data_IF_506411199809
#
_entry.id   IF_506411199809
#
_cell.length_a   1.000
_cell.length_b   1.000
_cell.length_c   1.000
_cell.angle_alpha   90.00
_cell.angle_beta   90.00
_cell.angle_gamma   90.00
#
_symmetry.space_group_name_H-M   'P 1'
#
loop_
_entity.id
_entity.type
_entity.pdbx_description
1 polymer ?
#
# COMPACT_ATOMS: atom_id res chain seq x y z
N UNK A 1 32.75 19.82 22.04
CA UNK A 1 31.82 19.85 20.94
C UNK A 1 30.40 20.59 21.28
N UNK A 2 29.93 21.35 20.43
CA UNK A 2 28.66 21.54 20.91
C UNK A 2 27.42 20.54 20.10
N UNK A 3 26.89 20.18 21.68
CA UNK A 3 26.20 18.87 21.17
C UNK A 3 25.19 19.11 19.95
N UNK A 4 24.53 20.38 20.07
CA UNK A 4 23.67 20.89 18.61
C UNK A 4 24.13 21.01 17.41
N UNK A 5 25.76 21.38 17.50
CA UNK A 5 26.30 21.47 16.20
C UNK A 5 26.34 19.32 15.48
N UNK A 6 26.61 18.73 16.55
CA UNK A 6 26.90 17.24 16.59
C UNK A 6 25.16 16.64 15.90
N UNK A 7 23.91 16.98 16.58
CA UNK A 7 22.76 16.23 16.66
C UNK A 7 22.43 17.17 14.50
N UNK A 8 22.88 18.17 14.53
CA UNK A 8 22.53 19.19 12.77
C UNK A 8 23.37 17.94 11.66
N UNK A 9 24.22 17.22 12.57
CA UNK A 9 25.26 16.06 11.13
C UNK A 9 24.35 14.72 11.29
N UNK A 10 23.97 14.32 11.80
CA UNK A 10 23.17 13.19 12.18
C UNK A 10 21.43 13.37 11.21
N UNK A 11 21.16 14.35 11.39
CA UNK A 11 19.58 15.31 10.92
C UNK A 11 20.14 14.62 9.16
N UNK A 12 21.31 15.12 8.55
CA UNK A 12 21.53 15.05 6.98
C UNK A 12 21.06 14.23 6.59
N UNK A 13 19.75 13.31 7.35
CA UNK A 13 19.32 11.75 6.88
C UNK A 13 18.09 11.67 6.77
N UNK A 14 17.55 13.05 6.88
CA UNK A 14 15.89 12.74 6.92
C UNK A 14 15.94 14.02 6.10
N UNK A 15 15.40 14.08 4.70
CA UNK A 15 14.57 14.03 3.57
C UNK A 15 15.05 13.79 2.22
N UNK A 16 15.95 13.21 1.71
CA UNK A 16 16.83 12.83 0.52
C UNK A 16 15.82 11.24 0.33
N UNK A 17 14.59 11.42 0.16
CA UNK A 17 13.78 10.17 -0.48
C UNK A 17 13.00 9.61 0.74
N UNK A 18 12.29 9.84 1.33
CA UNK A 18 11.26 9.47 1.96
C UNK A 18 9.92 9.20 0.55
N UNK A 19 10.57 8.00 -0.04
CA UNK A 19 10.38 7.03 -0.63
C UNK A 19 9.10 6.16 0.19
N UNK A 20 8.39 6.47 0.35
CA UNK A 20 7.71 5.46 1.31
C UNK A 20 7.27 4.46 0.09
N UNK A 21 7.36 3.57 0.56
CA UNK A 21 7.98 2.12 -0.71
C UNK A 21 6.03 1.86 -0.68
N UNK A 22 5.30 3.22 -1.64
CA UNK A 22 4.03 2.12 -1.83
C UNK A 22 4.11 1.03 -2.15
N UNK A 23 3.53 0.12 -1.09
CA UNK A 23 3.10 -1.44 -1.91
C UNK A 23 1.47 -1.24 -2.69
N UNK A 24 1.43 -0.10 -3.89
CA UNK A 24 0.18 -0.07 -4.59
C UNK A 24 0.85 1.54 -5.20
N UNK A 25 1.24 0.99 -6.61
CA UNK A 25 1.88 2.65 -7.44
C UNK A 25 2.68 2.42 -8.32
N UNK A 26 3.02 2.04 -9.64
CA UNK A 26 4.07 1.89 -10.49
C UNK A 26 3.60 2.94 -10.92
N UNK A 27 5.05 4.38 -10.96
CA UNK A 27 5.73 4.77 -12.29
C UNK A 27 6.83 5.24 -11.63
N UNK A 28 8.57 4.77 -12.09
CA UNK A 28 9.09 5.03 -13.43
C UNK A 28 10.08 6.60 -12.83
N UNK A 29 10.98 6.24 -12.67
CA UNK A 29 12.31 6.95 -13.12
C UNK A 29 13.38 6.79 -13.85
N UNK A 30 13.67 7.02 -15.21
CA UNK A 30 14.42 7.05 -16.17
C UNK A 30 16.20 7.19 -15.89
N UNK A 31 16.85 5.63 -16.42
CA UNK A 31 18.09 6.24 -16.20
C UNK A 31 18.57 4.65 -16.67
N UNK A 32 19.51 5.06 -18.17
CA UNK A 32 19.38 3.29 -18.77
C UNK A 32 20.54 2.85 -17.98
N UNK A 33 20.81 1.62 -17.61
CA UNK A 33 21.19 0.52 -17.74
C UNK A 33 20.59 -0.78 -17.72
N UNK A 34 20.94 -1.51 -19.32
CA UNK A 34 20.64 -3.26 -19.61
C UNK A 34 20.24 -4.06 -18.50
N UNK A 35 19.37 -4.03 -18.33
CA UNK A 35 18.62 -5.33 -17.30
C UNK A 35 17.33 -6.18 -17.95
N UNK A 36 17.61 -7.29 -17.96
CA UNK A 36 16.42 -8.24 -18.75
C UNK A 36 14.80 -7.75 -18.77
N UNK A 37 14.36 -7.65 -19.49
CA UNK A 37 13.00 -7.70 -19.05
C UNK A 37 11.60 -9.08 -18.90
N UNK A 38 11.09 -8.61 -17.98
CA UNK A 38 10.16 -10.39 -17.67
C UNK A 38 9.13 -9.72 -18.27
N UNK A 39 7.95 -10.56 -18.30
CA UNK A 39 7.28 -10.46 -19.50
C UNK A 39 6.28 -9.22 -19.39
N UNK A 40 5.76 -8.37 -19.87
CA UNK A 40 4.59 -7.69 -19.75
C UNK A 40 3.55 -8.43 -20.04
N UNK A 41 2.35 -8.39 -19.01
CA UNK A 41 0.94 -8.79 -18.82
C UNK A 41 0.15 -7.16 -19.62
N UNK A 42 -0.64 -7.88 -21.11
CA UNK A 42 -1.68 -6.82 -21.21
C UNK A 42 -2.07 -6.54 -20.86
N UNK A 43 -2.23 -5.17 -20.68
CA UNK A 43 -3.60 -4.88 -20.04
C UNK A 43 -5.01 -5.19 -20.79
N UNK A 44 -5.33 -6.21 -21.47
CA UNK A 44 -6.52 -6.21 -22.08
C UNK A 44 -7.52 -6.92 -21.01
N UNK A 45 -7.98 -7.18 -20.25
CA UNK A 45 -8.24 -8.31 -19.78
C UNK A 45 -9.75 -7.69 -19.08
N UNK A 46 -11.49 -8.04 -19.75
CA UNK A 46 -12.38 -7.42 -18.77
C UNK A 46 -13.26 -7.10 -19.71
N UNK A 47 -13.09 -7.16 -21.05
CA UNK A 47 -13.87 -6.46 -22.00
C UNK A 47 -14.95 -7.03 -22.05
N UNK A 48 -14.75 -8.20 -22.61
CA UNK A 48 -15.89 -9.35 -23.00
C UNK A 48 -15.74 -10.14 -22.23
N UNK A 49 -16.94 -11.08 -21.33
CA UNK A 49 -16.76 -11.66 -21.11
C UNK A 49 -17.40 -13.36 -21.88
N UNK A 50 -17.29 -12.88 -22.88
CA UNK A 50 -17.20 -14.38 -23.90
C UNK A 50 -15.49 -13.95 -24.51
N UNK A 51 -14.58 -13.37 -24.17
CA UNK A 51 -13.17 -13.41 -24.95
C UNK A 51 -12.44 -14.49 -24.04
N UNK A 52 -13.18 -14.34 -22.51
CA UNK A 52 -12.57 -14.46 -21.61
C UNK A 52 -13.32 -16.44 -21.34
N UNK A 53 -14.41 -16.84 -21.95
CA UNK A 53 -14.44 -18.14 -22.20
C UNK A 53 -14.14 -18.58 -23.65
N UNK A 54 -13.54 -18.03 -24.49
CA UNK A 54 -12.98 -18.35 -25.61
C UNK A 54 -11.34 -18.88 -25.52
N UNK A 55 -10.44 -18.07 -24.49
CA UNK A 55 -9.62 -18.20 -23.89
C UNK A 55 -9.65 -19.75 -23.22
N UNK A 56 -10.35 -20.03 -22.21
CA UNK A 56 -10.62 -20.92 -21.34
C UNK A 56 -10.90 -22.44 -22.64
N UNK A 57 -11.47 -21.96 -23.73
CA UNK A 57 -11.59 -23.01 -24.47
C UNK A 57 -10.73 -23.52 -25.39
N UNK A 58 -9.54 -22.57 -25.75
CA UNK A 58 -8.39 -22.70 -26.53
C UNK A 58 -7.06 -22.55 -25.98
N UNK A 59 -7.12 -22.75 -24.47
CA UNK A 59 -5.60 -23.64 -23.89
C UNK A 59 -6.16 -24.54 -22.92
N UNK A 60 -5.51 -25.40 -23.16
CA UNK A 60 -5.84 -26.79 -22.04
C UNK A 60 -5.39 -26.28 -20.62
N UNK A 61 -5.10 -25.43 -20.02
CA UNK A 61 -4.93 -24.79 -19.03
C UNK A 61 -5.92 -24.93 -17.49
N UNK A 62 -4.99 -24.68 -16.44
CA UNK A 62 -5.61 -24.27 -14.90
C UNK A 62 -6.51 -22.98 -15.49
N UNK A 63 -7.67 -22.77 -15.38
CA UNK A 63 -8.39 -21.66 -14.92
C UNK A 63 -9.95 -21.58 -14.62
N UNK A 64 -9.92 -20.78 -13.33
CA UNK A 64 -11.01 -20.17 -12.32
C UNK A 64 -11.31 -19.27 -12.65
N UNK A 65 -12.56 -18.59 -11.99
CA UNK A 65 -13.06 -17.26 -12.41
C UNK A 65 -13.84 -17.05 -10.93
N UNK A 66 -13.74 -16.00 -10.94
CA UNK A 66 -14.95 -15.51 -9.69
C UNK A 66 -15.11 -13.92 -9.26
N UNK A 67 -15.81 -13.32 -8.30
CA UNK A 67 -15.94 -11.82 -7.86
C UNK A 67 -15.92 -11.78 -6.51
N UNK A 68 -15.25 -10.53 -5.99
CA UNK A 68 -15.28 -10.26 -4.50
C UNK A 68 -16.44 -8.72 -4.77
N UNK A 69 -16.71 -9.01 -3.96
CA UNK A 69 -18.05 -8.04 -3.41
C UNK A 69 -18.22 -7.61 -1.89
N UNK A 70 -18.36 -6.66 -1.69
CA UNK A 70 -18.47 -5.99 -0.47
C UNK A 70 -19.88 -5.46 0.20
N UNK A 71 -20.00 -6.51 1.45
CA UNK A 71 -21.59 -6.18 1.43
C UNK A 71 -22.23 -4.96 2.12
N UNK A 72 -23.16 -4.41 1.16
CA UNK A 72 -24.03 -2.94 1.83
C UNK A 72 -22.96 -2.27 1.52
N UNK A 73 -21.71 -2.38 0.52
CA UNK A 73 -21.13 -1.19 -0.11
C UNK A 73 -20.49 -1.30 -1.30
N UNK A 74 -19.60 -0.34 -1.69
CA UNK A 74 -19.06 -0.03 -3.39
C UNK A 74 -17.45 -1.01 -2.52
N UNK A 75 -16.59 -1.54 -4.07
CA UNK A 75 -15.64 -2.00 -3.72
C UNK A 75 -14.33 -0.68 -3.61
N UNK A 76 -13.39 -0.96 -2.65
CA UNK A 76 -12.19 -0.26 -2.57
C UNK A 76 -11.70 0.31 -3.83
N UNK A 77 -10.50 1.45 -4.00
CA UNK A 77 -10.40 2.01 -4.79
C UNK A 77 -9.22 0.89 -5.29
N UNK A 78 -8.76 0.36 -4.33
CA UNK A 78 -7.20 -0.42 -5.30
C UNK A 78 -7.78 -2.09 -5.42
N UNK A 79 -7.21 -2.57 -6.07
CA UNK A 79 -7.24 -4.11 -6.30
C UNK A 79 -7.21 -5.13 -5.38
N UNK A 80 -7.72 -5.75 -4.57
CA UNK A 80 -8.18 -6.83 -3.83
C UNK A 80 -7.71 -7.86 -3.80
N UNK A 81 -6.47 -8.17 -3.36
CA UNK A 81 -5.66 -9.28 -3.34
C UNK A 81 -6.70 -10.66 -3.23
N UNK A 82 -6.26 -11.88 -4.00
CA UNK A 82 -7.23 -12.98 -3.67
C UNK A 82 -6.18 -13.79 -3.62
N UNK A 83 -6.30 -14.85 -2.54
CA UNK A 83 -5.35 -15.85 -2.43
C UNK A 83 -6.18 -17.28 -2.45
N UNK A 84 -5.65 -18.03 -2.66
CA UNK A 84 -5.38 -19.94 -2.73
C UNK A 84 -4.70 -20.63 -1.59
N UNK A 85 -5.48 -21.03 -0.77
CA UNK A 85 -5.01 -21.58 0.50
C UNK A 85 -5.50 -22.65 0.81
N UNK A 86 -4.33 -23.65 0.55
CA UNK A 86 -4.84 -25.31 0.82
C UNK A 86 -4.15 -25.66 2.05
N UNK A 87 -5.38 -25.48 3.05
CA UNK A 87 -4.59 -26.33 4.04
C UNK A 87 -3.60 -25.65 5.19
N UNK A 88 -3.78 -24.48 4.85
CA UNK A 88 -3.01 -23.30 6.23
C UNK A 88 -1.78 -22.67 5.04
N UNK A 89 -2.06 -23.23 3.76
CA UNK A 89 0.07 -22.93 2.70
C UNK A 89 -0.75 -22.16 1.50
N UNK A 90 -0.69 -20.98 1.17
CA UNK A 90 -0.62 -20.12 0.28
C UNK A 90 -0.19 -20.78 -1.09
N UNK A 91 -1.04 -20.94 -2.19
CA UNK A 91 -0.35 -22.18 -3.30
C UNK A 91 -0.98 -21.00 -4.36
N UNK A 92 -1.71 -19.88 -4.00
CA UNK A 92 -1.57 -19.01 -5.53
C UNK A 92 -2.12 -17.56 -5.01
N UNK A 93 -1.83 -16.41 -5.79
CA UNK A 93 -1.96 -14.88 -5.37
C UNK A 93 -2.57 -14.46 -6.47
N UNK A 94 -3.66 -13.71 -6.56
CA UNK A 94 -3.97 -13.03 -7.67
C UNK A 94 -4.81 -11.73 -7.12
N UNK A 95 -5.05 -10.69 -7.90
CA UNK A 95 -5.44 -9.57 -7.22
C UNK A 95 -7.12 -9.33 -8.53
N UNK A 96 -8.30 -8.83 -7.80
CA UNK A 96 -8.95 -8.31 -8.49
C UNK A 96 -9.32 -7.03 -9.52
N UNK A 97 -9.98 -7.25 -10.79
CA UNK A 97 -9.91 -6.24 -11.41
C UNK A 97 -10.88 -4.79 -10.73
N UNK A 98 -11.29 -3.67 -11.70
CA UNK A 98 -11.87 -2.67 -11.01
C UNK A 98 -13.19 -2.84 -10.93
N UNK A 99 -14.11 -3.77 -11.29
CA UNK A 99 -15.05 -4.75 -11.11
C UNK A 99 -15.20 -5.81 -9.90
N UNK A 100 -13.94 -5.90 -9.47
CA UNK A 100 -13.95 -6.95 -8.65
C UNK A 100 -14.13 -8.20 -9.18
N UNK A 101 -13.55 -8.90 -10.28
CA UNK A 101 -13.47 -10.07 -10.72
C UNK A 101 -12.00 -10.27 -10.61
N UNK A 102 -11.79 -11.83 -10.74
CA UNK A 102 -10.14 -12.09 -10.21
C UNK A 102 -10.34 -13.54 -11.26
N UNK A 103 -9.20 -13.75 -11.87
CA UNK A 103 -9.17 -15.30 -11.90
C UNK A 103 -8.02 -15.75 -11.46
N UNK A 104 -7.68 -16.99 -11.72
CA UNK A 104 -6.67 -17.76 -10.86
C UNK A 104 -6.31 -18.51 -12.44
N UNK A 105 -5.28 -18.69 -12.73
CA UNK A 105 -4.74 -19.01 -13.94
C UNK A 105 -3.55 -19.91 -14.35
N UNK A 106 -3.22 -20.73 -14.72
CA UNK A 106 -1.77 -21.21 -15.09
C UNK A 106 -0.72 -19.79 -15.46
N UNK A 107 0.45 -19.58 -14.74
CA UNK A 107 1.17 -18.79 -14.79
C UNK A 107 2.32 -18.95 -15.56
N UNK A 108 1.76 -18.00 -17.26
CA UNK A 108 2.36 -17.88 -18.04
C UNK A 108 3.11 -18.23 -18.79
N UNK A 109 3.00 -19.68 -19.24
CA UNK A 109 4.17 -20.36 -20.23
C UNK A 109 3.07 -20.67 -21.29
N UNK A 110 3.00 -19.62 -22.25
CA UNK A 110 2.12 -20.19 -23.66
C UNK A 110 2.68 -20.84 -24.23
N UNK A 111 2.24 -22.21 -23.98
CA UNK A 111 3.13 -23.61 -24.85
C UNK A 111 2.91 -23.58 -26.47
N UNK A 112 4.11 -23.04 -26.80
CA UNK A 112 4.44 -23.43 -28.24
C UNK A 112 4.89 -24.88 -28.19
N UNK A 113 3.94 -25.13 -29.70
CA UNK A 113 3.64 -26.66 -29.51
C UNK A 113 5.55 -27.71 -29.83
N UNK A 114 6.31 -26.99 -29.46
CA UNK A 114 7.95 -27.13 -29.98
C UNK A 114 7.99 -27.55 -28.48
N UNK A 115 7.52 -27.19 -27.56
CA UNK A 115 7.92 -27.14 -25.53
C UNK A 115 6.88 -28.24 -24.87
N UNK A 116 6.70 -29.88 -25.75
CA UNK A 116 6.52 -30.78 -25.10
C UNK A 116 6.95 -31.98 -24.53
N UNK A 117 8.49 -31.52 -24.16
CA UNK A 117 9.58 -32.18 -23.48
C UNK A 117 9.58 -31.68 -22.23
N UNK A 118 9.15 -32.63 -21.36
CA UNK A 118 9.65 -32.25 -19.99
C UNK A 118 10.63 -31.90 -19.37
N UNK A 119 11.76 -31.05 -19.56
CA UNK A 119 12.82 -31.03 -19.12
C UNK A 119 12.82 -31.22 -17.33
N UNK A 120 13.49 -32.36 -17.03
CA UNK A 120 13.71 -33.13 -15.71
C UNK A 120 14.28 -32.05 -14.56
N UNK A 121 13.28 -32.10 -13.58
CA UNK A 121 14.29 -30.97 -12.57
C UNK A 121 13.20 -29.41 -12.48
N UNK A 122 12.45 -29.45 -13.40
CA UNK A 122 11.26 -28.07 -13.39
C UNK A 122 10.84 -28.48 -11.96
N UNK A 123 10.38 -27.10 -11.39
CA UNK A 123 9.47 -26.88 -10.00
C UNK A 123 7.70 -27.74 -11.08
N UNK A 124 7.72 -28.68 -9.85
CA UNK A 124 6.24 -28.82 -10.34
C UNK A 124 4.95 -28.09 -10.31
N UNK A 125 4.65 -27.77 -11.88
CA UNK A 125 3.50 -26.64 -12.16
C UNK A 125 1.96 -27.25 -11.72
N UNK A 126 1.70 -25.95 -10.67
CA UNK A 126 0.43 -25.97 -10.22
C UNK A 126 -0.53 -26.22 -11.00
N UNK A 127 -1.50 -27.22 -10.94
CA UNK A 127 -2.64 -27.97 -12.21
C UNK A 127 -3.73 -27.53 -10.95
N UNK A 128 -5.15 -27.21 -12.07
CA UNK A 128 -6.64 -27.34 -11.58
C UNK A 128 -7.01 -28.81 -10.52
N UNK A 129 -5.97 -29.66 -10.54
CA UNK A 129 -6.47 -30.89 -9.51
C UNK A 129 -5.74 -30.69 -8.42
N UNK A 130 -4.45 -30.03 -8.47
CA UNK A 130 -3.67 -29.36 -6.78
C UNK A 130 -4.64 -28.82 -6.18
N UNK A 131 -5.96 -27.53 -6.75
CA UNK A 131 -6.15 -26.75 -6.51
C UNK A 131 -7.57 -27.22 -5.90
N UNK A 132 -7.90 -28.66 -5.74
CA UNK A 132 -9.33 -28.77 -5.04
C UNK A 132 -9.37 -29.29 -3.88
N UNK A 133 -10.13 -28.54 -3.55
CA UNK A 133 -10.16 -29.02 -2.28
C UNK A 133 -9.61 -27.36 -1.78
N UNK A 134 -9.39 -26.43 -1.69
CA UNK A 134 -8.39 -25.17 -1.54
C UNK A 134 -9.33 -24.43 -1.09
N UNK A 135 -9.24 -23.48 -0.35
CA UNK A 135 -10.18 -22.31 0.03
C UNK A 135 -9.56 -20.81 -0.86
N UNK A 136 -10.58 -20.19 -1.48
CA UNK A 136 -9.79 -19.17 -2.10
C UNK A 136 -10.67 -17.85 -1.34
N UNK A 137 -10.17 -17.30 -0.65
CA UNK A 137 -10.30 -16.11 0.15
C UNK A 137 -9.80 -14.51 -0.38
N UNK A 138 -10.31 -13.16 -0.37
CA UNK A 138 -9.76 -12.39 -0.27
C UNK A 138 -9.58 -11.30 0.63
N UNK A 139 -8.23 -10.97 0.91
CA UNK A 139 -7.46 -10.18 1.80
C UNK A 139 -7.74 -8.35 1.98
N UNK A 140 -8.37 -8.24 2.57
CA UNK A 140 -8.97 -6.70 2.76
C UNK A 140 -8.94 -6.20 4.33
N UNK A 141 -7.80 -5.60 4.56
CA UNK A 141 -7.91 -4.48 5.64
C UNK A 141 -8.90 -4.21 6.55
N UNK A 142 -9.55 -4.65 7.77
CA UNK A 142 -10.90 -4.18 8.18
C UNK A 142 -12.17 -5.33 7.47
N UNK A 143 -12.02 -6.33 6.89
CA UNK A 143 -12.78 -6.85 6.55
C UNK A 143 -12.68 -8.26 7.03
N UNK A 144 -13.41 -8.95 6.99
CA UNK A 144 -13.99 -10.65 7.06
C UNK A 144 -14.32 -10.99 6.09
N UNK A 145 -13.45 -11.81 5.37
CA UNK A 145 -13.42 -12.72 3.77
C UNK A 145 -14.39 -13.94 3.97
N UNK A 146 -15.56 -14.02 3.66
CA UNK A 146 -15.95 -15.37 3.14
C UNK A 146 -14.93 -16.21 2.09
N UNK A 147 -15.17 -17.58 1.86
CA UNK A 147 -14.42 -18.32 1.74
C UNK A 147 -15.40 -19.28 0.44
N UNK A 148 -14.55 -19.59 -0.46
CA UNK A 148 -15.10 -20.47 -1.50
C UNK A 148 -14.25 -21.62 -1.74
N UNK A 149 -14.54 -22.60 -1.58
CA UNK A 149 -14.27 -24.16 -1.54
C UNK A 149 -13.91 -24.28 -3.11
N UNK A 150 -12.69 -24.76 -3.80
CA UNK A 150 -12.63 -24.93 -5.62
C UNK A 150 -13.25 -26.51 -5.09
N UNK A 151 -14.21 -27.01 -6.15
CA UNK A 151 -14.69 -28.29 -6.11
C UNK A 151 -14.78 -28.84 -7.50
N UNK A 152 -14.66 -30.29 -7.26
CA UNK A 152 -14.09 -30.71 -8.57
C UNK A 152 -14.90 -30.51 -9.77
N UNK A 153 -16.03 -30.13 -9.57
CA UNK A 153 -17.00 -29.44 -10.75
C UNK A 153 -16.87 -28.77 -11.20
N UNK A 154 -16.25 -27.70 -10.46
CA UNK A 154 -15.73 -26.87 -11.13
C UNK A 154 -14.30 -26.45 -12.50
N UNK A 155 -14.22 -28.38 -12.72
CA UNK A 155 -13.00 -28.37 -13.96
C UNK A 155 -13.54 -28.33 -15.19
N UNK A 156 -14.74 -28.73 -15.35
CA UNK A 156 -15.69 -29.58 -16.79
C UNK A 156 -16.38 -28.64 -16.92
N UNK A 157 -17.23 -27.94 -16.58
CA UNK A 157 -18.37 -27.18 -16.84
C UNK A 157 -18.42 -25.51 -16.60
N UNK A 158 -18.01 -25.11 -15.62
CA UNK A 158 -18.07 -23.81 -15.19
C UNK A 158 -16.87 -23.32 -14.54
N UNK A 159 -16.10 -22.83 -15.31
CA UNK A 159 -14.96 -22.24 -14.53
C UNK A 159 -15.30 -20.99 -12.93
N UNK A 160 -16.23 -20.70 -12.69
CA UNK A 160 -16.73 -20.06 -12.02
C UNK A 160 -16.90 -20.50 -10.70
N UNK A 161 -16.00 -20.06 -9.96
CA UNK A 161 -16.04 -20.65 -8.64
C UNK A 161 -16.93 -19.77 -7.16
N UNK A 162 -17.82 -18.47 -8.02
CA UNK A 162 -18.55 -17.90 -7.03
C UNK A 162 -18.23 -16.33 -6.59
N UNK A 163 -18.69 -15.89 -5.33
CA UNK A 163 -18.16 -14.82 -5.17
C UNK A 163 -18.32 -14.11 -3.77
N UNK A 164 -17.16 -14.22 -3.78
CA UNK A 164 -16.15 -14.13 -2.03
C UNK A 164 -17.09 -12.53 -1.78
N UNK A 165 -17.65 -12.67 -0.33
CA UNK A 165 -18.39 -11.36 0.19
C UNK A 165 -17.57 -10.97 1.15
N UNK A 166 -16.91 -9.67 1.13
CA UNK A 166 -16.13 -8.31 2.29
C UNK A 166 -16.97 -8.45 3.18
N UNK A 167 -17.13 -8.70 4.46
CA UNK A 167 -18.45 -8.27 5.39
C UNK A 167 -17.16 -6.99 6.26
N UNK A 168 -17.74 -6.10 6.58
CA UNK A 168 -16.94 -5.08 7.43
C UNK A 168 -16.50 -5.78 8.34
N UNK A 169 -15.24 -5.43 9.50
CA UNK A 169 -15.70 -5.65 10.64
C UNK A 169 -15.76 -4.68 11.71
N UNK A 170 -16.86 -5.35 12.46
CA UNK A 170 -17.74 -3.90 12.96
C UNK A 170 -16.60 -3.34 14.20
N UNK A 171 -15.48 -4.12 14.56
CA UNK A 171 -14.56 -3.59 15.70
C UNK A 171 -13.54 -2.84 14.72
N UNK A 172 -13.44 -2.75 13.36
CA UNK A 172 -12.46 -1.65 12.61
C UNK A 172 -13.05 -0.53 13.09
N UNK A 173 -11.71 0.28 14.28
CA UNK A 173 -11.87 1.52 14.26
C UNK A 173 -11.26 2.44 12.92
N UNK A 174 -12.28 3.80 12.83
CA UNK A 174 -11.69 4.79 11.86
C UNK A 174 -11.88 3.75 10.57
N UNK A 175 -12.81 4.02 9.66
CA UNK A 175 -13.39 3.69 8.38
C UNK A 175 -12.12 4.09 6.84
N UNK A 176 -11.61 2.81 6.68
CA UNK A 176 -10.73 3.38 5.52
C UNK A 176 -11.46 3.41 4.36
N UNK A 177 -12.41 3.11 4.86
CA UNK A 177 -13.50 2.86 3.42
C UNK A 177 -14.99 4.09 4.02
N UNK A 178 -15.14 5.22 2.99
CA UNK A 178 -16.08 6.33 3.98
C UNK A 178 -17.68 5.83 3.68
N UNK A 179 -18.48 5.93 5.06
CA UNK A 179 -20.08 5.54 5.00
C UNK A 179 -20.69 6.21 3.38
N UNK A 180 -19.97 8.08 3.16
CA UNK A 180 -20.73 8.53 1.95
C UNK A 180 -21.14 7.79 0.72
N UNK A 181 -19.75 6.64 0.24
CA UNK A 181 -19.29 6.38 -0.93
C UNK A 181 -20.64 5.22 -1.20
N UNK A 182 -21.11 4.12 -0.40
CA UNK A 182 -22.53 3.89 -0.31
C UNK A 182 -23.42 4.63 -0.42
N UNK A 183 -23.76 6.19 -0.21
CA UNK A 183 -24.60 7.07 -0.19
C UNK A 183 -24.97 7.14 -1.70
N UNK A 184 -23.94 7.31 -2.53
CA UNK A 184 -23.35 7.99 -3.40
C UNK A 184 -24.35 7.89 -4.76
N UNK A 185 -25.03 9.33 -5.68
CA UNK A 185 -26.03 8.53 -6.38
C UNK A 185 -25.22 7.37 -7.68
N UNK A 186 -26.73 6.70 -8.61
CA UNK A 186 -25.98 5.99 -9.18
C UNK A 186 -24.73 6.51 -10.53
N UNK A 187 -25.12 7.67 -10.46
CA UNK A 187 -24.39 8.14 -12.23
C UNK A 187 -23.20 8.90 -11.57
N UNK A 188 -22.91 9.33 -10.36
CA UNK A 188 -21.36 9.39 -9.52
C UNK A 188 -20.72 8.16 -9.14
N UNK A 189 -21.62 7.50 -8.78
CA UNK A 189 -20.91 6.02 -8.96
C UNK A 189 -20.24 5.37 -10.25
N UNK A 190 -21.24 5.47 -10.83
CA UNK A 190 -21.07 5.16 -12.29
C UNK A 190 -19.34 5.56 -13.11
N UNK A 191 -19.41 7.32 -12.58
CA UNK A 191 -17.64 8.25 -13.05
C UNK A 191 -16.75 7.50 -11.68
N UNK A 192 -17.51 7.53 -10.46
CA UNK A 192 -15.90 6.92 -9.93
C UNK A 192 -15.76 5.49 -10.17
N UNK A 193 -16.40 4.55 -10.96
CA UNK A 193 -16.46 3.03 -11.08
C UNK A 193 -14.77 3.12 -12.33
N UNK A 194 -15.56 4.21 -13.58
CA UNK A 194 -15.22 4.39 -14.82
C UNK A 194 -13.80 5.04 -14.43
N UNK A 195 -13.69 6.35 -13.64
CA UNK A 195 -12.69 6.62 -13.27
C UNK A 195 -10.93 5.60 -12.61
N UNK A 196 -11.71 4.73 -11.53
CA UNK A 196 -11.37 3.50 -11.30
C UNK A 196 -10.73 2.54 -12.23
N UNK A 197 -11.26 2.27 -13.21
CA UNK A 197 -10.98 1.17 -13.97
C UNK A 197 -9.76 1.78 -15.17
N UNK A 198 -10.13 3.45 -15.62
CA UNK A 198 -9.02 4.15 -16.10
C UNK A 198 -7.51 4.02 -15.21
N UNK A 199 -7.72 4.25 -14.27
CA UNK A 199 -6.63 4.46 -12.96
C UNK A 199 -5.72 2.79 -13.14
N UNK A 200 -6.44 1.87 -13.43
CA UNK A 200 -6.24 0.29 -13.28
C UNK A 200 -5.05 0.18 -14.64
N UNK A 201 -5.97 0.77 -15.52
CA UNK A 201 -5.17 0.92 -17.17
C UNK A 201 -4.37 2.00 -17.35
N UNK A 202 -3.65 2.03 -16.29
CA UNK A 202 -2.41 3.35 -16.68
C UNK A 202 -2.52 4.71 -16.87
N UNK A 203 -3.91 5.12 -17.13
CA UNK A 203 -4.21 6.12 -17.96
C UNK A 203 -5.04 7.71 -16.37
N UNK A 204 -4.13 8.05 -15.89
CA UNK A 204 -4.53 8.65 -14.73
C UNK A 204 -4.65 10.27 -14.99
N UNK A 205 -4.93 10.55 -16.16
CA UNK A 205 -5.63 11.80 -16.51
C UNK A 205 -7.13 11.58 -16.97
N UNK A 206 -7.57 10.20 -17.48
CA UNK A 206 -8.73 9.94 -18.09
C UNK A 206 -9.30 9.73 -16.41
N UNK A 207 -9.02 9.15 -15.12
CA UNK A 207 -9.01 8.65 -14.00
C UNK A 207 -9.40 10.51 -13.06
N UNK A 208 -8.66 11.19 -13.14
CA UNK A 208 -8.93 12.20 -12.74
C UNK A 208 -9.84 13.61 -13.44
N UNK A 209 -10.17 13.04 -14.69
CA UNK A 209 -11.37 14.16 -15.34
C UNK A 209 -12.60 13.10 -14.81
N UNK A 210 -12.92 11.87 -15.18
CA UNK A 210 -14.39 11.05 -14.50
C UNK A 210 -14.18 11.34 -12.45
N UNK A 211 -13.17 11.53 -12.15
CA UNK A 211 -13.60 11.93 -10.59
C UNK A 211 -13.92 13.06 -10.43
N UNK A 212 -13.09 14.20 -10.88
CA UNK A 212 -14.02 15.50 -11.03
C UNK A 212 -15.43 15.73 -11.69
N UNK A 213 -15.69 14.41 -12.40
CA UNK A 213 -17.16 14.58 -12.77
C UNK A 213 -17.93 13.95 -11.41
N UNK A 214 -17.71 12.80 -11.33
CA UNK A 214 -18.04 12.24 -9.82
C UNK A 214 -18.40 13.42 -8.73
N UNK A 215 -17.14 14.01 -8.42
CA UNK A 215 -17.61 15.07 -7.65
C UNK A 215 -18.36 16.69 -7.74
N UNK A 216 -18.52 16.65 -9.16
CA UNK A 216 -19.83 17.45 -9.46
C UNK A 216 -20.66 17.21 -9.46
N UNK A 217 -21.28 15.84 -9.39
CA UNK A 217 -22.91 14.76 -9.58
C UNK A 217 -22.45 15.03 -7.78
N UNK A 218 -21.94 14.63 -7.09
CA UNK A 218 -22.42 14.29 -5.62
C UNK A 218 -20.96 15.47 -5.12
N UNK A 219 -20.58 16.58 -4.43
CA UNK A 219 -19.70 16.92 -3.31
C UNK A 219 -20.18 16.19 -2.21
N UNK A 220 -20.81 15.51 -1.73
CA UNK A 220 -20.73 14.58 -1.02
C UNK A 220 -19.50 13.62 -0.79
N UNK A 221 -19.10 13.03 -1.78
CA UNK A 221 -18.38 11.85 -2.49
C UNK A 221 -17.30 11.82 -1.55
N UNK A 222 -17.15 11.30 -0.21
CA UNK A 222 -15.79 11.71 0.11
C UNK A 222 -14.66 11.12 -0.06
N UNK A 223 -14.37 9.35 -1.11
CA UNK A 223 -13.82 8.19 -1.41
C UNK A 223 -13.47 9.23 -2.74
N UNK A 224 -14.42 9.65 -3.82
CA UNK A 224 -14.12 10.43 -4.88
C UNK A 224 -13.27 11.58 -4.62
N UNK A 225 -13.45 12.22 -3.40
CA UNK A 225 -12.44 13.83 -3.13
C UNK A 225 -10.94 13.29 -3.02
N UNK A 226 -10.64 11.95 -2.07
CA UNK A 226 -9.84 11.59 -1.29
C UNK A 226 -8.46 11.12 -2.76
N UNK A 227 -9.53 9.95 -3.59
CA UNK A 227 -8.20 9.60 -5.05
C UNK A 227 -8.41 10.60 -6.13
N UNK A 228 -9.05 11.65 -5.97
CA UNK A 228 -8.88 12.48 -6.82
C UNK A 228 -7.95 13.81 -6.32
N UNK A 229 -7.30 13.54 -4.85
CA UNK A 229 -6.06 13.96 -4.35
C UNK A 229 -4.96 13.48 -4.32
N UNK A 230 -5.39 11.99 -4.38
CA UNK A 230 -3.96 10.98 -4.88
C UNK A 230 -3.34 11.39 -6.48
N UNK A 231 -4.26 11.67 -7.02
CA UNK A 231 -3.79 11.79 -8.50
C UNK A 231 -3.31 13.09 -8.88
N UNK A 232 -3.94 13.72 -7.47
CA UNK A 232 -3.34 15.11 -7.88
C UNK A 232 -2.07 15.44 -7.03
N UNK A 233 -1.52 14.59 -6.23
CA UNK A 233 -0.38 14.70 -5.46
C UNK A 233 0.76 15.21 -6.01
N UNK A 234 1.38 13.91 -7.02
CA UNK A 234 2.58 14.52 -7.55
C UNK A 234 3.09 15.96 -8.04
N UNK A 235 1.59 16.27 -9.05
CA UNK A 235 1.58 17.57 -9.99
C UNK A 235 1.09 18.66 -9.64
N UNK A 236 0.15 18.72 -8.77
CA UNK A 236 -0.30 19.61 -8.07
C UNK A 236 -0.86 19.67 -6.72
N UNK A 237 0.48 19.75 -5.31
CA UNK A 237 0.01 19.67 -4.40
C UNK A 237 -0.87 20.39 -3.16
N UNK A 238 -1.17 21.74 -4.00
CA UNK A 238 -2.27 22.71 -3.41
C UNK A 238 -4.03 22.03 -3.75
N UNK A 239 -3.61 21.46 -5.12
CA UNK A 239 -4.81 20.99 -5.68
C UNK A 239 -5.34 19.68 -4.91
N UNK A 240 -4.46 18.67 -4.43
CA UNK A 240 -4.37 17.60 -3.75
C UNK A 240 -5.13 17.74 -2.21
N UNK A 241 -4.27 18.78 -1.74
CA UNK A 241 -4.59 19.62 -0.19
C UNK A 241 -6.00 19.74 -0.01
N UNK A 242 -6.73 20.43 -1.05
CA UNK A 242 -7.91 21.04 -1.24
C UNK A 242 -8.78 20.07 -1.48
N UNK A 243 -8.73 18.70 -2.20
CA UNK A 243 -9.34 17.61 -2.29
C UNK A 243 -9.38 17.40 -1.18
N UNK A 244 -8.25 16.55 -0.50
CA UNK A 244 -8.24 15.80 0.93
C UNK A 244 -9.18 16.79 1.58
N UNK A 245 -9.04 17.80 2.00
CA UNK A 245 -9.86 19.07 2.65
C UNK A 245 -11.31 18.60 2.63
N UNK A 246 -11.81 18.82 1.02
CA UNK A 246 -13.04 18.16 0.80
C UNK A 246 -13.73 17.03 0.61
N UNK A 247 -12.60 15.83 1.38
CA UNK A 247 -13.19 14.42 1.43
C UNK A 247 -13.03 14.29 2.61
N UNK A 248 -12.87 15.23 3.73
CA UNK A 248 -12.86 15.10 5.58
C UNK A 248 -14.44 16.24 5.42
N UNK A 249 -14.39 17.16 4.80
CA UNK A 249 -16.07 17.73 5.05
C UNK A 249 -16.67 16.99 4.52
N UNK A 250 -16.92 16.29 3.59
CA UNK A 250 -18.21 14.96 3.37
C UNK A 250 -18.02 14.11 4.30
N UNK A 251 -17.09 13.72 4.70
CA UNK A 251 -17.18 12.36 5.92
C UNK A 251 -15.90 12.62 6.89
N UNK A 252 -16.66 13.49 7.94
CA UNK A 252 -15.57 13.56 9.27
C UNK A 252 -14.94 12.43 9.83
N UNK A 253 -15.43 11.30 9.46
CA UNK A 253 -15.02 9.81 10.04
C UNK A 253 -13.73 8.94 9.15
N UNK A 254 -13.50 9.68 8.00
CA UNK A 254 -12.95 8.89 6.80
C UNK A 254 -11.45 9.74 7.10
N UNK A 255 -10.58 8.48 7.69
CA UNK A 255 -9.49 8.40 7.82
C UNK A 255 -8.31 8.36 7.00
N UNK A 256 -8.61 8.11 5.43
CA UNK A 256 -8.10 8.05 5.04
C UNK A 256 -6.98 9.09 4.21
N UNK A 257 -7.76 10.27 4.08
CA UNK A 257 -7.21 11.89 3.68
C UNK A 257 -6.26 12.30 4.70
N UNK A 258 -6.13 11.85 6.04
CA UNK A 258 -4.91 12.70 6.52
C UNK A 258 -3.85 12.11 6.62
N UNK A 259 -3.36 10.72 5.73
CA UNK A 259 -2.01 10.37 5.81
C UNK A 259 -1.03 11.08 4.65
N UNK A 260 -1.80 11.20 3.51
CA UNK A 260 -0.96 11.71 2.66
C UNK A 260 -1.20 13.21 2.75
N UNK A 261 -2.20 13.90 3.61
CA UNK A 261 -2.12 15.76 4.30
C UNK A 261 -0.62 15.53 4.63
N UNK A 262 -0.18 14.63 5.78
CA UNK A 262 0.84 14.72 6.47
C UNK A 262 1.89 14.38 5.53
N UNK A 263 2.20 13.26 4.96
CA UNK A 263 3.09 13.19 4.09
C UNK A 263 3.54 14.65 3.05
N UNK A 264 2.53 15.53 2.45
CA UNK A 264 2.57 16.47 1.69
C UNK A 264 3.07 17.58 2.65
N UNK A 265 2.57 17.82 4.05
CA UNK A 265 2.76 18.80 5.02
C UNK A 265 4.56 18.62 5.71
N UNK A 266 5.08 17.32 5.84
CA UNK A 266 6.36 16.84 5.78
C UNK A 266 7.10 17.08 5.09
N UNK A 267 6.62 16.65 3.44
CA UNK A 267 7.36 17.22 2.85
C UNK A 267 8.22 18.87 2.33
N UNK A 268 7.08 19.33 2.26
CA UNK A 268 7.22 20.78 2.42
C UNK A 268 8.08 21.10 3.76
N UNK A 269 8.01 20.48 4.90
CA UNK A 269 8.41 21.26 6.10
C UNK A 269 7.41 21.55 6.93
N UNK A 270 6.20 22.01 6.58
CA UNK A 270 5.37 22.19 7.20
C UNK A 270 4.97 20.98 8.45
N UNK A 271 5.74 21.42 9.83
CA UNK A 271 6.18 20.32 10.98
C UNK A 271 4.84 20.30 11.65
N UNK A 272 3.98 21.85 11.60
CA UNK A 272 3.40 21.63 12.87
C UNK A 272 1.69 20.99 11.88
N UNK A 273 1.39 21.11 10.90
CA UNK A 273 0.53 20.62 9.72
C UNK A 273 0.86 19.38 10.12
N UNK A 274 1.67 18.94 9.70
CA UNK A 274 2.43 16.71 9.88
C UNK A 274 1.78 16.56 11.03
N UNK A 275 1.99 17.08 12.13
CA UNK A 275 1.48 16.90 13.63
C UNK A 275 0.25 16.99 13.88
N UNK A 276 -0.32 17.77 13.27
CA UNK A 276 -1.71 18.17 13.41
C UNK A 276 -2.28 17.40 12.91
N UNK A 277 -2.14 16.95 11.57
CA UNK A 277 -3.07 15.68 10.72
C UNK A 277 -2.88 14.63 11.16
N UNK A 278 -1.83 13.82 11.35
CA UNK A 278 -1.31 12.83 11.75
C UNK A 278 -2.14 12.54 13.58
N UNK A 279 -1.85 13.61 14.27
CA UNK A 279 -3.20 13.40 15.22
C UNK A 279 -4.36 13.11 15.30
N UNK A 280 -4.92 14.20 14.07
CA UNK A 280 -6.14 13.84 13.66
C UNK A 280 -6.11 12.90 13.13
N UNK A 281 -5.66 11.89 12.41
CA UNK A 281 -5.75 10.41 12.31
C UNK A 281 -6.00 9.88 13.16
N UNK A 282 -5.25 9.86 14.13
CA UNK A 282 -4.83 9.20 15.48
C UNK A 282 -5.74 9.22 16.55
N UNK A 283 -7.03 10.25 16.31
CA UNK A 283 -8.03 10.66 16.98
C UNK A 283 -9.21 9.66 16.67
N UNK A 284 -9.12 9.34 15.59
CA UNK A 284 -10.11 8.23 14.67
C UNK A 284 -9.51 7.24 14.54
N UNK A 285 -8.64 6.64 14.84
CA UNK A 285 -7.89 5.17 14.61
C UNK A 285 -6.70 5.27 15.08
N UNK A 286 -6.71 5.47 16.76
CA UNK A 286 -5.92 5.30 18.04
C UNK A 286 -4.82 3.89 17.65
N UNK A 287 -5.59 3.08 16.98
CA UNK A 287 -4.34 1.52 16.38
C UNK A 287 -3.28 2.65 15.82
N UNK A 288 -3.57 3.35 14.60
CA UNK A 288 -3.04 3.69 13.21
C UNK A 288 -2.06 2.55 12.39
N UNK A 289 -1.16 3.37 11.63
CA UNK A 289 -0.47 2.57 10.63
C UNK A 289 1.02 2.62 10.90
N UNK A 290 2.24 2.28 11.15
CA UNK A 290 3.62 2.26 11.34
C UNK A 290 3.97 3.92 10.40
N UNK A 291 3.53 4.20 9.15
CA UNK A 291 3.95 5.30 8.34
C UNK A 291 2.97 6.42 9.13
N UNK A 292 1.77 6.67 9.52
CA UNK A 292 1.30 7.62 10.78
C UNK A 292 2.18 7.47 11.97
N UNK A 293 2.45 6.85 12.67
CA UNK A 293 3.14 6.96 13.94
C UNK A 293 4.59 7.33 13.09
N UNK A 294 5.21 6.93 12.23
CA UNK A 294 6.42 8.02 11.82
C UNK A 294 6.30 8.69 11.54
N UNK A 295 5.40 9.23 10.82
CA UNK A 295 5.37 11.02 10.55
C UNK A 295 4.78 11.66 11.65
N UNK A 296 4.56 11.30 12.55
CA UNK A 296 3.90 11.95 14.25
C UNK A 296 5.31 11.99 14.77
N UNK A 297 5.77 11.11 14.43
CA UNK A 297 7.17 11.35 15.15
C UNK A 297 8.03 12.34 14.70
N UNK A 298 8.61 12.47 13.10
CA UNK A 298 8.71 13.50 12.33
C UNK A 298 8.43 14.79 12.92
N UNK A 299 7.13 15.19 12.66
CA UNK A 299 5.93 16.20 13.02
C UNK A 299 6.71 16.86 14.22
N UNK A 300 6.41 16.05 15.41
CA UNK A 300 6.71 16.08 16.99
C UNK A 300 8.30 16.48 17.22
N UNK A 301 8.83 16.00 16.56
CA UNK A 301 10.08 16.32 16.40
C UNK A 301 10.87 17.55 16.52
N UNK A 302 10.53 17.99 15.07
CA UNK A 302 10.34 18.82 14.24
C UNK A 302 10.01 20.41 15.05
N UNK A 303 8.77 19.98 16.12
CA UNK A 303 8.12 21.14 16.78
C UNK A 303 8.49 21.09 17.99
N UNK A 304 9.90 20.36 18.56
CA UNK A 304 10.08 20.22 20.03
C UNK A 304 9.97 19.65 20.75
N UNK A 305 8.77 18.49 20.68
CA UNK A 305 8.20 17.49 21.37
C UNK A 305 8.93 16.14 21.38
N UNK A 306 9.64 16.74 22.08
CA UNK A 306 11.28 14.91 21.74
C UNK A 306 10.76 13.66 22.36
N UNK A 307 9.99 13.97 23.44
CA UNK A 307 9.58 12.77 24.40
C UNK A 307 8.34 12.21 23.93
N UNK A 308 7.37 12.77 22.65
CA UNK A 308 6.01 11.93 22.57
C UNK A 308 6.70 11.86 21.16
N UNK A 309 7.68 12.43 20.10
CA UNK A 309 7.87 11.87 18.93
C UNK A 309 9.04 10.41 19.38
N UNK A 310 9.51 10.72 20.35
CA UNK A 310 10.14 9.06 20.35
C UNK A 310 9.05 8.01 20.59
N UNK A 311 8.15 8.21 21.66
CA UNK A 311 6.93 7.64 22.00
C UNK A 311 6.44 6.97 20.54
N UNK A 312 6.46 7.89 19.79
CA UNK A 312 5.78 7.40 18.19
C UNK A 312 6.41 6.73 17.35
N UNK A 313 7.66 7.15 17.42
CA UNK A 313 8.73 6.51 16.56
C UNK A 313 8.83 4.82 17.33
N UNK A 314 8.35 4.89 18.23
CA UNK A 314 8.80 3.32 19.19
C UNK A 314 7.35 2.94 18.32
N UNK A 315 6.61 3.05 18.79
CA UNK A 315 5.46 2.38 18.08
C UNK A 315 5.57 2.14 16.40
N UNK A 316 5.78 3.07 15.93
CA UNK A 316 5.77 2.97 14.43
C UNK A 316 6.94 1.62 14.43
N UNK A 317 8.03 1.72 15.03
CA UNK A 317 8.84 0.40 14.87
C UNK A 317 7.99 -0.52 15.04
N UNK A 318 7.59 -0.84 16.25
CA UNK A 318 6.34 -1.92 17.00
C UNK A 318 5.69 -2.86 15.94
N UNK A 319 5.06 -1.87 14.87
CA UNK A 319 4.32 -1.97 14.11
C UNK A 319 4.83 -2.48 12.43
N UNK A 320 5.95 -2.57 12.73
CA UNK A 320 7.14 -2.48 11.11
C UNK A 320 7.98 -3.71 11.64
N UNK A 321 7.70 -4.79 12.27
CA UNK A 321 9.15 -5.72 13.00
C UNK A 321 9.94 -5.98 11.74
N UNK A 322 9.59 -6.04 10.31
CA UNK A 322 10.39 -6.14 9.71
C UNK A 322 11.08 -5.49 8.91
N UNK A 323 10.56 -3.92 9.16
CA UNK A 323 11.35 -2.83 8.24
C UNK A 323 10.85 -2.88 6.96
N UNK A 324 9.33 -3.10 6.37
CA UNK A 324 8.99 -3.46 5.48
C UNK A 324 7.93 -1.97 4.75
N UNK A 325 7.13 -1.07 5.68
CA UNK A 325 6.73 -0.24 5.44
C UNK A 325 7.67 1.23 5.59
N UNK A 326 8.68 1.41 6.93
CA UNK A 326 8.99 2.58 6.93
C UNK A 326 10.56 1.92 7.35
N UNK A 327 11.65 1.50 6.74
CA UNK A 327 13.23 1.23 6.85
C UNK A 327 13.79 2.69 7.45
N UNK A 328 13.24 3.38 7.89
CA UNK A 328 14.21 4.91 8.35
C UNK A 328 13.37 4.89 10.09
N UNK A 329 12.64 4.07 10.44
CA UNK A 329 12.21 4.85 11.69
C UNK A 329 13.56 4.30 13.00
N UNK A 330 13.97 3.06 12.63
CA UNK A 330 14.86 2.67 13.54
C UNK A 330 16.16 4.26 13.39
N UNK A 331 16.77 4.18 12.43
CA UNK A 331 17.38 5.58 12.27
C UNK A 331 17.34 6.93 12.80
N UNK A 332 15.90 7.05 12.60
CA UNK A 332 15.20 8.29 13.15
C UNK A 332 15.29 8.01 14.51
N UNK A 333 14.67 7.20 14.89
CA UNK A 333 14.54 6.99 16.64
C UNK A 333 16.25 7.68 17.24
N UNK A 334 16.85 6.48 16.79
CA UNK A 334 18.24 7.32 17.15
C UNK A 334 18.61 8.32 17.37
N UNK A 335 18.36 9.43 16.09
CA UNK A 335 18.10 10.75 16.03
C UNK A 335 17.47 11.20 17.11
N UNK A 336 16.37 10.82 17.57
CA UNK A 336 15.81 11.70 18.79
C UNK A 336 16.10 11.20 20.04
N UNK A 337 16.96 9.92 20.09
CA UNK A 337 17.85 9.74 21.48
C UNK A 337 19.00 10.67 21.67
N UNK A 338 19.64 10.67 20.57
CA UNK A 338 20.85 11.35 20.49
C UNK A 338 20.57 13.14 20.72
N UNK A 339 19.39 13.29 20.09
CA UNK A 339 19.26 14.90 20.30
C UNK A 339 18.76 15.13 22.05
N UNK A 340 18.04 14.03 22.45
CA UNK A 340 18.18 13.56 24.27
C UNK A 340 19.61 13.20 25.34
N UNK A 341 20.59 13.43 24.59
CA UNK A 341 21.82 12.86 24.80
C UNK A 341 21.97 11.37 25.48
N UNK A 342 20.71 10.71 24.93
CA UNK A 342 20.96 9.30 24.71
C UNK A 342 21.57 8.26 23.89
N UNK A 343 23.28 8.62 24.64
CA UNK A 343 23.87 8.12 23.14
C UNK A 343 24.23 6.68 23.03
N UNK A 344 24.16 5.69 24.34
CA UNK A 344 23.97 4.49 24.42
C UNK A 344 22.87 3.75 23.56
N UNK A 345 21.89 3.77 23.95
CA UNK A 345 20.54 3.69 22.63
C UNK A 345 20.34 3.99 21.67
N UNK A 346 21.10 5.69 20.94
CA UNK A 346 20.95 5.56 20.09
C UNK A 346 22.21 4.72 18.98
N UNK A 347 22.87 4.17 19.73
CA UNK A 347 23.95 3.27 18.99
C UNK A 347 23.73 2.09 19.05
N UNK A 348 22.69 1.21 19.80
CA UNK A 348 21.92 0.30 19.43
C UNK A 348 20.84 -0.04 18.51
N UNK A 349 20.41 1.54 18.32
CA UNK A 349 19.19 1.29 17.22
C UNK A 349 19.98 1.62 16.01
N UNK A 350 21.29 2.53 15.93
CA UNK A 350 22.22 2.93 14.39
C UNK A 350 22.54 1.69 14.12
N UNK A 351 23.29 0.63 14.83
CA UNK A 351 23.50 -0.61 14.72
C UNK A 351 22.75 -1.92 14.23
N UNK A 352 21.01 -1.71 14.74
CA UNK A 352 20.72 -2.40 14.68
C UNK A 352 20.23 -2.40 12.96
N UNK A 353 19.66 -0.67 12.90
CA UNK A 353 19.35 -0.54 11.57
C UNK A 353 20.74 -0.98 10.76
N UNK A 354 21.41 -1.19 10.32
CA UNK A 354 22.89 -1.65 9.70
C UNK A 354 22.59 -3.39 8.80
N UNK A 355 21.32 -4.09 10.04
CA UNK A 355 21.14 -5.50 10.10
C UNK A 355 20.04 -5.83 8.69
N UNK A 356 18.82 -4.79 8.45
CA UNK A 356 18.60 -5.02 7.14
C UNK A 356 18.74 -3.80 6.12
N UNK A 357 19.27 -2.53 6.43
CA UNK A 357 19.36 -1.54 5.74
C UNK A 357 20.66 -2.00 4.48
N UNK A 358 20.40 -1.68 3.23
CA UNK A 358 21.41 -2.88 2.26
C UNK A 358 22.76 -1.70 2.14
N UNK A 359 24.04 -2.20 1.56
CA UNK A 359 25.28 -1.59 1.52
C UNK A 359 25.13 -0.35 0.54
N UNK A 360 25.11 1.21 0.79
CA UNK A 360 24.90 2.03 -0.11
C UNK A 360 25.11 3.53 0.79
N UNK A 361 25.11 4.34 0.11
CA UNK A 361 24.93 5.90 0.64
C UNK A 361 24.56 5.91 1.67
N UNK A 362 23.04 5.21 2.17
CA UNK A 362 22.56 5.05 3.59
C UNK A 362 23.20 4.39 4.45
N UNK A 363 23.77 3.10 4.08
CA UNK A 363 24.62 2.32 4.99
C UNK A 363 25.85 3.20 5.50
N UNK A 364 26.48 3.94 4.48
CA UNK A 364 27.96 4.92 4.98
C UNK A 364 27.26 5.68 5.93
N UNK A 365 26.38 6.33 5.71
CA UNK A 365 26.08 7.59 6.91
C UNK A 365 25.43 7.51 7.85
N UNK A 366 24.72 5.82 8.29
CA UNK A 366 24.49 5.13 9.40
C UNK A 366 25.94 4.96 10.09
N UNK A 367 27.10 4.28 9.29
CA UNK A 367 28.20 3.66 10.04
C UNK A 367 29.22 5.38 10.04
N UNK A 368 29.17 6.21 9.59
CA UNK A 368 29.64 7.63 9.61
C UNK A 368 28.90 8.18 11.10
N UNK A 369 27.58 8.24 11.26
CA UNK A 369 27.02 8.46 12.39
C UNK A 369 27.11 7.26 13.71
N UNK A 370 27.33 6.46 13.28
CA UNK A 370 28.09 5.58 14.95
C UNK A 370 29.24 5.92 15.22
N UNK A 371 29.93 6.22 14.20
CA UNK A 371 31.88 6.53 14.53
C UNK A 371 31.36 8.16 15.36
N UNK A 372 30.31 9.16 15.19
CA UNK A 372 30.53 10.22 15.54
C UNK A 372 30.05 10.31 16.92
N UNK A 373 29.09 9.50 17.26
CA UNK A 373 28.27 8.82 18.38
C UNK A 373 29.39 7.99 19.75
N UNK A 374 30.35 7.28 18.93
CA UNK A 374 31.45 6.77 19.56
C UNK A 374 32.47 7.61 20.24
N UNK A 375 32.61 8.74 19.28
CA UNK A 375 33.42 9.44 19.64
C UNK A 375 32.87 10.74 20.87
N UNK A 376 31.98 10.72 20.65
CA UNK A 376 30.96 11.42 21.87
C UNK A 376 31.20 11.18 22.86
N UNK A 377 31.01 9.53 23.00
CA UNK A 377 30.68 9.04 24.19
C UNK A 377 32.07 8.69 24.93
N UNK A 378 33.45 8.71 23.98
CA UNK A 378 34.48 8.69 24.71
C UNK A 378 35.15 9.80 25.19
N UNK A 379 34.70 11.28 24.78
CA UNK A 379 35.03 12.71 24.85
C UNK A 379 34.19 13.33 26.50
N UNK A 380 33.02 12.11 26.83
CA UNK A 380 32.49 12.81 27.67
C UNK A 380 32.78 11.78 28.85
N UNK A 381 33.46 11.14 29.15
CA UNK A 381 34.34 10.44 30.55
C UNK A 381 35.04 10.97 30.48
#
# INVERSE_FOLDING_TARGET
MNLKLFIAGLAGITLSGAAFAQAGGSAAAAGAANATKGPEMSSGFGKDANFDRTLAQQHGGMYFSGKVAVDGGTLPWDPIPVIVDCSGVVKYNTRTDAKGSFAIQDSGRIRTSSELVPQAGAPKQLTAADLIGCQVKASLAGFRSSAITIANGNLSDDPNIGTITLHLDEHALGYGVSATTAAAPPDALKKFEKARSEAMNNNPDGAQHDLQKAVQIDPKFAEAWYQLGKLQQQSKPEDALASFEKAIAADPQFVSPYEPMAELAASQKKWQEAADATDSYLKLDPKGTAPIWYLNAVGKFNTGNKDAAEASARKALAMDPRHTQVQNTEPFLAIILASKGELEECLDHLRNSLTYIPSGPSADAIKQNIAKVEQALVSAK
#
